data_IF_915115509796
#
_entry.id   IF_915115509796
#
_cell.length_a   1.000
_cell.length_b   1.000
_cell.length_c   1.000
_cell.angle_alpha   90.00
_cell.angle_beta   90.00
_cell.angle_gamma   90.00
#
_symmetry.space_group_name_H-M   'P 1'
#
loop_
_entity.id
_entity.type
_entity.pdbx_description
1 polymer ?
#
# COMPACT_ATOMS: atom_id res chain seq x y z
N UNK A 1 20.44 -17.19 20.43
CA UNK A 1 19.99 -16.16 22.18
C UNK A 1 20.67 -14.80 21.25
N UNK A 2 20.15 -13.98 21.23
CA UNK A 2 18.58 -13.91 22.22
C UNK A 2 17.11 -13.16 21.53
N UNK A 3 16.13 -13.28 22.06
CA UNK A 3 15.12 -12.96 21.68
C UNK A 3 15.08 -11.95 22.42
N UNK A 4 14.76 -10.94 21.71
CA UNK A 4 14.08 -9.25 22.21
C UNK A 4 12.92 -9.33 22.95
N UNK A 5 12.88 -8.49 23.57
CA UNK A 5 11.79 -8.59 24.44
C UNK A 5 10.47 -8.68 23.55
N UNK A 6 9.06 -9.55 24.15
CA UNK A 6 8.30 -9.80 23.99
C UNK A 6 7.11 -9.02 24.97
N UNK A 7 6.30 -8.36 23.78
CA UNK A 7 5.35 -7.18 23.95
C UNK A 7 4.03 -7.74 25.39
N UNK A 8 3.76 -7.83 26.41
CA UNK A 8 2.67 -8.29 26.86
C UNK A 8 1.87 -7.56 28.32
N UNK A 9 0.75 -7.23 28.54
CA UNK A 9 -0.30 -6.91 28.40
C UNK A 9 -0.60 -5.38 28.73
N UNK A 10 -1.55 -4.57 28.23
CA UNK A 10 -1.29 -3.37 28.27
C UNK A 10 -1.26 -2.53 26.35
N UNK A 11 -1.21 -3.11 25.74
CA UNK A 11 0.14 -3.65 25.05
C UNK A 11 -0.68 -2.93 23.51
N UNK A 12 0.78 -1.90 22.96
CA UNK A 12 0.59 -1.53 21.98
C UNK A 12 2.20 -1.36 21.41
N UNK A 13 2.80 -0.87 20.60
CA UNK A 13 4.27 -1.27 20.63
C UNK A 13 4.53 0.04 20.66
N UNK A 14 5.82 0.10 21.60
CA UNK A 14 6.32 1.14 22.46
C UNK A 14 6.87 1.95 21.36
N UNK A 15 7.54 3.21 20.97
CA UNK A 15 8.59 3.87 19.88
C UNK A 15 9.44 3.30 19.49
N UNK A 16 9.96 2.28 20.57
CA UNK A 16 11.33 1.16 20.21
C UNK A 16 10.88 0.10 19.61
N UNK A 17 9.51 -0.36 19.95
CA UNK A 17 9.11 -1.71 19.29
C UNK A 17 8.92 -1.04 17.65
N UNK A 18 8.18 -0.46 17.28
CA UNK A 18 7.75 0.30 16.50
C UNK A 18 9.22 0.25 15.11
N UNK A 19 10.39 0.76 15.86
CA UNK A 19 11.74 0.98 15.11
C UNK A 19 12.35 -0.66 14.90
N UNK A 20 12.01 -1.06 16.22
CA UNK A 20 12.39 -2.80 15.68
C UNK A 20 11.24 -3.53 14.55
N UNK A 21 10.65 -3.59 14.67
CA UNK A 21 9.43 -3.72 13.75
C UNK A 21 9.72 -3.23 12.46
N UNK A 22 9.70 -2.06 12.18
CA UNK A 22 10.64 -1.56 10.87
C UNK A 22 11.93 -2.18 10.40
N UNK A 23 12.73 -2.84 11.51
CA UNK A 23 14.29 -3.01 10.86
C UNK A 23 14.05 -4.35 10.65
N UNK A 24 12.77 -5.06 10.76
CA UNK A 24 12.47 -6.74 10.44
C UNK A 24 13.41 -7.00 8.96
N UNK A 25 14.14 -7.75 8.44
CA UNK A 25 14.07 -8.12 6.96
C UNK A 25 13.28 -9.41 6.01
N UNK A 26 12.26 -9.52 6.55
CA UNK A 26 11.54 -10.73 6.17
C UNK A 26 10.41 -9.64 6.11
N UNK A 27 10.09 -9.20 4.91
CA UNK A 27 9.33 -8.32 4.29
C UNK A 27 7.45 -8.48 4.56
N UNK A 28 7.60 -10.19 4.55
CA UNK A 28 6.36 -10.69 4.83
C UNK A 28 5.84 -10.74 6.32
N UNK A 29 7.14 -11.00 7.12
CA UNK A 29 6.49 -10.96 8.87
C UNK A 29 6.55 -9.78 9.28
N UNK A 30 7.33 -8.43 8.64
CA UNK A 30 7.69 -7.43 8.70
C UNK A 30 6.20 -6.78 8.63
N UNK A 31 5.11 -6.66 7.31
CA UNK A 31 4.15 -6.27 7.25
C UNK A 31 3.29 -6.98 8.16
N UNK A 32 3.17 -8.05 8.47
CA UNK A 32 2.04 -8.86 9.29
C UNK A 32 2.15 -8.25 10.94
N UNK A 33 3.14 -7.88 11.38
CA UNK A 33 3.86 -7.50 12.37
C UNK A 33 3.25 -5.68 12.52
N UNK A 34 3.61 -4.81 11.07
CA UNK A 34 2.94 -3.45 10.89
C UNK A 34 1.30 -3.09 11.49
N UNK A 35 1.04 -4.12 10.52
CA UNK A 35 -0.76 -4.11 10.59
C UNK A 35 -0.94 -4.42 12.10
N UNK A 36 -0.57 -5.45 12.59
CA UNK A 36 -0.65 -5.57 14.02
C UNK A 36 -0.69 -4.42 14.66
N UNK A 37 0.72 -3.81 14.63
CA UNK A 37 1.46 -2.85 15.27
C UNK A 37 0.15 -1.19 15.18
N UNK A 38 -0.53 -1.36 13.84
CA UNK A 38 -1.49 -0.09 14.02
C UNK A 38 -2.64 -0.51 14.35
N UNK A 39 -2.99 -1.37 14.64
CA UNK A 39 -4.15 -2.09 15.15
C UNK A 39 -4.27 -2.11 16.76
N UNK A 40 -3.33 -2.17 17.38
CA UNK A 40 -3.01 -2.04 18.55
C UNK A 40 -2.77 -0.63 19.04
N UNK A 41 -2.24 0.11 18.00
CA UNK A 41 -1.90 1.43 18.26
C UNK A 41 -3.16 2.53 18.04
N UNK A 42 -3.98 1.58 17.18
CA UNK A 42 -5.62 2.28 16.70
C UNK A 42 -6.29 1.99 18.54
N UNK A 43 -5.76 0.56 19.26
CA UNK A 43 -6.62 0.67 20.43
C UNK A 43 -6.16 1.17 21.65
N UNK A 44 -5.11 1.89 21.60
CA UNK A 44 -4.21 2.55 22.59
C UNK A 44 -4.35 3.67 22.41
N UNK A 45 -4.86 4.24 21.21
CA UNK A 45 -5.44 5.90 21.00
C UNK A 45 -6.48 5.87 21.44
N UNK A 46 -7.72 4.59 21.05
CA UNK A 46 -9.17 4.46 21.48
C UNK A 46 -9.03 4.57 23.33
N UNK A 47 -8.38 4.01 23.88
CA UNK A 47 -8.20 4.35 25.30
C UNK A 47 -8.09 5.68 25.72
N UNK A 48 -7.20 6.44 24.67
CA UNK A 48 -7.31 7.99 25.29
C UNK A 48 -8.50 8.96 24.39
N UNK A 49 -8.70 8.70 23.22
CA UNK A 49 -9.91 9.60 22.89
C UNK A 49 -11.29 9.14 22.71
N UNK A 50 -11.84 7.47 23.25
CA UNK A 50 -12.94 6.86 22.66
C UNK A 50 -12.92 6.50 21.60
N UNK A 51 -14.10 5.96 21.19
CA UNK A 51 -14.12 5.36 19.95
C UNK A 51 -15.33 5.10 19.28
N UNK A 52 -15.99 5.94 19.84
CA UNK A 52 -17.02 7.15 18.58
C UNK A 52 -16.36 7.73 17.61
N UNK A 53 -14.89 7.76 17.43
CA UNK A 53 -14.30 8.45 16.16
C UNK A 53 -13.21 7.45 15.95
N UNK A 54 -12.88 7.04 14.64
CA UNK A 54 -11.97 6.03 14.10
C UNK A 54 -10.62 7.38 14.41
N UNK A 55 -9.42 6.69 15.08
CA UNK A 55 -7.95 7.84 14.84
C UNK A 55 -7.75 6.83 13.38
N UNK A 56 -6.31 7.99 13.02
CA UNK A 56 -5.94 7.56 11.77
C UNK A 56 -5.06 5.83 11.69
N UNK A 57 -4.58 5.67 12.96
CA UNK A 57 -4.05 4.15 12.98
C UNK A 57 -5.07 3.03 12.58
N UNK A 58 -6.27 3.28 12.95
CA UNK A 58 -7.47 2.65 12.29
C UNK A 58 -7.65 2.03 10.74
N UNK A 59 -7.55 3.21 10.22
CA UNK A 59 -7.64 3.36 8.73
C UNK A 59 -6.21 2.57 8.20
N UNK A 60 -5.17 2.87 9.11
CA UNK A 60 -3.34 2.52 8.56
C UNK A 60 -3.73 0.92 8.86
N UNK A 61 -4.42 0.20 9.78
CA UNK A 61 -4.66 -0.98 9.68
C UNK A 61 -4.86 -1.46 8.16
N UNK A 62 -6.01 -1.55 8.00
CA UNK A 62 -6.67 -2.16 6.97
C UNK A 62 -6.27 -1.26 5.70
N UNK A 63 -5.30 -0.60 5.00
CA UNK A 63 -4.57 -0.53 4.03
C UNK A 63 -3.15 -0.85 4.27
N UNK A 64 -2.84 -1.46 5.35
CA UNK A 64 -1.44 -2.25 5.92
C UNK A 64 -2.12 -3.52 5.42
N UNK A 65 -3.22 -4.23 5.68
CA UNK A 65 -3.57 -5.58 5.50
C UNK A 65 -3.54 -5.84 4.36
N UNK A 66 -4.32 -4.51 3.38
CA UNK A 66 -4.25 -4.55 1.88
C UNK A 66 -2.87 -4.68 1.25
N UNK A 67 -1.93 -3.75 1.75
CA UNK A 67 -0.81 -3.64 1.05
C UNK A 67 -0.10 -5.71 1.38
N UNK A 68 -0.25 -5.80 2.44
CA UNK A 68 0.10 -7.65 3.03
C UNK A 68 -0.71 -8.35 1.85
N UNK A 69 -1.60 -8.05 1.53
CA UNK A 69 -1.94 -8.85 -0.22
C UNK A 69 -0.71 -8.91 -1.30
N UNK A 70 -0.37 -7.98 -1.69
CA UNK A 70 0.52 -7.34 -2.51
C UNK A 70 1.76 -7.37 -2.40
N UNK A 71 2.38 -8.08 -0.88
CA UNK A 71 3.88 -8.33 -0.49
C UNK A 71 3.92 -9.60 -0.18
N UNK A 72 2.70 -10.56 -0.10
CA UNK A 72 2.50 -12.13 0.03
C UNK A 72 1.99 -12.53 -1.65
N UNK A 73 2.01 -11.58 -2.53
CA UNK A 73 1.49 -11.63 -3.71
C UNK A 73 0.71 -12.80 -3.98
N UNK A 74 -0.34 -12.68 -3.23
CA UNK A 74 -1.55 -14.10 -3.05
C UNK A 74 -2.39 -13.56 -4.45
N UNK A 75 -2.70 -12.50 -5.34
CA UNK A 75 -3.75 -12.62 -6.02
C UNK A 75 -2.57 -12.41 -7.65
N UNK A 76 -2.14 -11.56 -7.25
CA UNK A 76 -1.63 -11.31 -8.80
C UNK A 76 -0.76 -12.21 -9.59
N UNK A 77 0.23 -13.01 -9.16
CA UNK A 77 0.46 -14.22 -10.04
C UNK A 77 -0.42 -15.22 -10.81
N UNK A 78 -1.28 -15.28 -10.03
CA UNK A 78 -2.55 -15.71 -10.73
C UNK A 78 -3.15 -15.20 -11.46
N UNK A 79 -3.51 -14.47 -11.38
CA UNK A 79 -4.46 -13.21 -12.69
C UNK A 79 -3.18 -12.91 -13.32
N UNK A 80 -2.40 -12.34 -13.21
CA UNK A 80 -0.98 -12.85 -14.60
C UNK A 80 -0.84 -14.16 -15.79
N UNK A 81 -0.86 -15.09 -14.52
CA UNK A 81 -0.73 -16.05 -15.37
C UNK A 81 -1.69 -17.12 -15.95
N UNK A 82 -3.08 -16.33 -15.41
CA UNK A 82 -4.27 -16.96 -16.05
C UNK A 82 -4.74 -16.15 -17.50
N UNK A 83 -3.79 -14.49 -17.85
CA UNK A 83 -4.01 -13.95 -18.65
C UNK A 83 -3.41 -14.68 -19.97
N UNK A 84 -1.76 -14.95 -19.61
CA UNK A 84 -0.85 -15.54 -20.02
C UNK A 84 -1.47 -16.64 -20.78
N UNK A 85 -2.81 -17.47 -20.09
CA UNK A 85 -3.23 -19.08 -20.72
C UNK A 85 -4.43 -18.44 -21.81
N UNK A 86 -4.90 -17.32 -21.13
CA UNK A 86 -6.45 -17.14 -21.91
C UNK A 86 -6.71 -16.51 -23.37
N UNK A 87 -6.04 -17.32 -24.19
CA UNK A 87 -6.46 -17.41 -25.72
C UNK A 87 -6.66 -16.16 -25.84
N UNK A 88 -5.97 -14.75 -26.40
CA UNK A 88 -6.23 -13.53 -27.35
C UNK A 88 -5.71 -12.91 -28.19
N UNK A 89 -5.64 -11.30 -27.99
CA UNK A 89 -4.54 -10.51 -28.45
C UNK A 89 -3.58 -10.81 -28.08
N UNK A 90 -3.01 -11.04 -27.05
CA UNK A 90 -1.74 -11.49 -26.38
C UNK A 90 -1.37 -12.86 -27.28
N UNK A 91 -2.14 -14.03 -27.07
CA UNK A 91 -2.17 -15.06 -28.16
C UNK A 91 -1.39 -15.10 -29.28
N UNK A 92 -2.28 -13.62 -30.17
CA UNK A 92 -1.87 -14.03 -31.43
C UNK A 92 -0.36 -13.51 -31.76
N UNK A 93 0.13 -12.48 -30.39
CA UNK A 93 1.38 -11.62 -30.45
C UNK A 93 2.20 -12.94 -30.04
N UNK A 94 2.21 -13.86 -29.20
CA UNK A 94 2.58 -14.72 -28.70
C UNK A 94 3.41 -15.83 -30.24
N UNK A 95 2.23 -16.23 -31.00
CA UNK A 95 2.29 -16.73 -31.59
C UNK A 95 3.01 -16.35 -33.00
N UNK A 96 3.35 -14.89 -33.37
CA UNK A 96 3.98 -14.07 -34.32
C UNK A 96 5.32 -14.45 -33.89
N UNK A 97 6.13 -14.39 -32.39
CA UNK A 97 7.33 -14.32 -31.92
C UNK A 97 7.80 -15.72 -32.08
N UNK A 98 6.97 -16.88 -32.01
CA UNK A 98 7.06 -17.94 -31.62
C UNK A 98 7.45 -18.76 -33.45
N UNK A 99 6.57 -17.97 -34.09
CA UNK A 99 6.82 -18.44 -35.80
C UNK A 99 7.78 -17.78 -36.35
N UNK A 100 8.20 -17.02 -35.55
CA UNK A 100 10.28 -16.33 -36.41
C UNK A 100 11.20 -17.31 -35.78
N UNK A 101 10.81 -17.10 -34.18
CA UNK A 101 11.59 -18.17 -33.22
C UNK A 101 11.75 -19.75 -34.34
N UNK A 102 11.12 -20.76 -35.07
CA UNK A 102 10.80 -21.58 -35.43
C UNK A 102 11.75 -21.25 -37.22
N UNK A 103 11.36 -20.00 -37.51
CA UNK A 103 11.94 -19.71 -38.74
C UNK A 103 13.59 -19.38 -38.51
N UNK A 104 13.92 -18.79 -37.70
CA UNK A 104 15.49 -18.97 -37.03
C UNK A 104 16.01 -20.12 -36.75
N UNK A 105 15.44 -21.23 -36.36
CA UNK A 105 15.54 -21.99 -35.61
C UNK A 105 15.90 -22.21 -34.13
N UNK A 106 15.26 -21.43 -33.22
CA UNK A 106 15.38 -21.14 -31.98
C UNK A 106 14.16 -21.94 -31.83
N UNK A 107 15.01 -22.17 -30.18
CA UNK A 107 13.46 -23.25 -29.74
C UNK A 107 12.43 -22.53 -29.64
N UNK A 108 11.34 -22.93 -29.16
CA UNK A 108 9.90 -22.17 -28.73
C UNK A 108 10.02 -21.05 -27.84
N UNK A 109 8.98 -20.06 -28.19
CA UNK A 109 9.38 -18.94 -26.61
C UNK A 109 9.59 -19.20 -25.32
N UNK A 110 10.20 -19.06 -24.67
CA UNK A 110 10.28 -19.33 -23.15
C UNK A 110 9.53 -18.80 -22.44
N UNK A 111 8.32 -19.43 -22.48
CA UNK A 111 7.09 -19.13 -21.47
C UNK A 111 7.32 -18.80 -20.12
N UNK A 112 8.91 -19.95 -19.54
CA UNK A 112 9.16 -20.03 -18.40
C UNK A 112 10.02 -18.64 -18.41
N UNK A 113 10.44 -18.01 -18.87
CA UNK A 113 11.42 -16.43 -18.67
C UNK A 113 10.36 -15.53 -18.72
N UNK A 114 9.39 -15.19 -19.52
CA UNK A 114 8.02 -15.15 -19.53
C UNK A 114 7.49 -14.63 -18.15
N UNK A 115 6.83 -15.84 -17.70
CA UNK A 115 6.47 -15.93 -15.91
C UNK A 115 7.47 -15.36 -15.34
N UNK A 116 8.95 -15.44 -15.42
CA UNK A 116 9.94 -15.10 -14.76
C UNK A 116 9.57 -13.92 -14.69
N UNK A 117 9.53 -12.75 -16.09
CA UNK A 117 9.70 -11.53 -16.12
C UNK A 117 8.53 -10.80 -15.10
N UNK A 118 7.69 -11.55 -15.52
CA UNK A 118 6.24 -11.14 -14.83
C UNK A 118 6.44 -11.24 -13.14
N UNK A 119 7.26 -12.18 -12.54
CA UNK A 119 7.62 -12.33 -11.43
C UNK A 119 8.39 -11.51 -10.71
N UNK A 120 9.22 -11.19 -11.45
CA UNK A 120 10.44 -9.67 -11.26
C UNK A 120 9.68 -8.33 -11.66
N UNK A 121 8.78 -8.69 -11.93
CA UNK A 121 7.99 -6.75 -12.16
C UNK A 121 7.46 -6.91 -10.84
N UNK A 122 6.28 -8.27 -10.24
CA UNK A 122 5.27 -8.23 -9.46
C UNK A 122 6.23 -7.94 -8.12
N UNK A 123 7.19 -8.57 -7.98
CA UNK A 123 8.35 -8.69 -6.86
C UNK A 123 8.92 -7.10 -7.02
N UNK A 124 9.06 -6.23 -7.55
CA UNK A 124 9.43 -5.08 -7.75
C UNK A 124 8.24 -4.02 -7.61
N UNK A 125 7.36 -4.18 -7.88
CA UNK A 125 5.67 -3.24 -6.85
C UNK A 125 5.46 -3.86 -5.62
N UNK A 126 5.73 -5.03 -5.58
CA UNK A 126 5.24 -5.55 -3.98
C UNK A 126 6.81 -5.06 -2.86
N UNK A 127 7.89 -4.97 -3.40
CA UNK A 127 9.00 -4.53 -2.58
C UNK A 127 8.30 -2.68 -2.96
N UNK A 128 8.15 -2.12 -3.63
CA UNK A 128 7.65 -0.75 -3.49
C UNK A 128 6.83 -0.57 -2.52
N UNK A 129 5.67 -1.21 -2.51
CA UNK A 129 4.28 -0.88 -1.68
C UNK A 129 5.22 -1.60 -0.37
N UNK A 130 5.83 -2.33 0.35
CA UNK A 130 6.40 -2.76 1.00
C UNK A 130 7.44 -1.91 1.78
N UNK A 131 7.81 -1.56 1.08
CA UNK A 131 9.13 -0.33 1.18
C UNK A 131 8.33 1.21 1.79
N UNK A 132 7.21 1.67 1.47
CA UNK A 132 5.90 2.22 1.36
C UNK A 132 5.60 2.39 2.95
N UNK A 133 4.88 0.96 3.20
CA UNK A 133 4.68 0.79 4.53
C UNK A 133 5.07 0.69 5.51
N UNK A 134 6.46 0.42 5.27
CA UNK A 134 7.61 0.42 6.29
C UNK A 134 7.55 1.66 6.41
N UNK A 135 8.06 2.50 5.55
CA UNK A 135 8.36 4.31 5.95
C UNK A 135 7.10 4.82 6.69
N UNK A 136 5.97 4.80 6.03
CA UNK A 136 5.19 5.58 6.98
C UNK A 136 4.59 4.38 8.33
N UNK A 137 5.40 3.46 8.52
CA UNK A 137 4.71 2.74 9.81
C UNK A 137 6.03 3.35 11.30
N UNK A 138 6.92 3.43 10.61
CA UNK A 138 8.17 3.78 11.13
C UNK A 138 8.10 5.24 11.68
N UNK A 139 7.37 5.86 10.86
CA UNK A 139 7.67 7.77 11.15
C UNK A 139 6.04 7.63 11.54
N UNK A 140 5.05 7.78 10.97
CA UNK A 140 3.51 7.86 11.47
C UNK A 140 3.17 6.89 13.17
N UNK A 141 3.85 5.47 12.98
CA UNK A 141 3.10 4.77 14.04
C UNK A 141 4.29 4.80 15.06
N UNK A 142 5.43 5.91 14.90
CA UNK A 142 6.34 6.06 15.83
C UNK A 142 5.31 7.08 16.57
N UNK A 143 5.34 8.16 16.07
CA UNK A 143 4.75 9.36 16.73
C UNK A 143 3.16 9.41 17.91
N UNK A 144 2.61 7.58 16.96
CA UNK A 144 1.26 7.53 17.88
C UNK A 144 1.59 7.00 19.10
N UNK A 145 2.77 5.96 19.08
CA UNK A 145 3.35 5.50 20.46
C UNK A 145 3.77 6.45 21.12
N UNK A 146 4.65 7.56 20.37
CA UNK A 146 4.96 8.45 21.85
C UNK A 146 3.84 9.28 22.06
N UNK A 147 2.85 9.76 21.49
CA UNK A 147 1.47 10.30 21.86
C UNK A 147 0.96 9.14 23.22
N UNK A 148 0.49 8.10 22.99
CA UNK A 148 0.13 7.00 24.23
C UNK A 148 1.20 7.40 25.62
N UNK A 149 2.07 6.89 24.96
CA UNK A 149 3.23 7.26 26.18
C UNK A 149 3.26 7.83 26.95
N UNK A 150 2.96 9.58 26.36
CA UNK A 150 3.30 10.82 26.52
C UNK A 150 2.02 10.83 27.72
N UNK A 151 0.76 10.90 27.27
CA UNK A 151 -0.95 10.92 27.20
C UNK A 151 -1.51 10.02 28.22
N UNK A 152 -1.18 8.57 28.40
CA UNK A 152 -1.82 8.00 29.19
C UNK A 152 -1.55 7.96 30.63
N UNK A 153 -2.96 8.07 31.32
CA UNK A 153 -3.31 8.56 32.37
C UNK A 153 -3.56 9.67 32.92
N UNK A 154 -3.36 10.79 31.98
CA UNK A 154 -3.89 12.08 32.19
C UNK A 154 -5.25 11.83 31.91
N UNK A 155 -5.69 13.31 33.11
CA UNK A 155 -7.21 13.39 33.23
C UNK A 155 -7.45 14.33 32.93
N UNK A 156 -6.88 15.71 32.11
CA UNK A 156 -7.03 16.88 32.06
C UNK A 156 -5.62 17.64 31.40
N UNK A 157 -6.36 18.30 30.31
CA UNK A 157 -5.56 18.89 29.74
C UNK A 157 -4.04 19.90 29.85
N UNK A 158 -2.72 19.52 30.23
CA UNK A 158 -1.68 20.46 30.79
C UNK A 158 -1.12 21.22 29.45
N UNK A 159 -1.15 22.49 29.22
CA UNK A 159 -0.98 22.49 28.34
C UNK A 159 0.59 22.94 28.16
N UNK A 160 1.44 23.00 29.33
CA UNK A 160 3.15 22.87 29.58
C UNK A 160 3.32 21.53 28.61
N UNK A 161 2.85 20.12 29.34
CA UNK A 161 3.20 19.09 28.80
C UNK A 161 2.58 19.06 27.21
N UNK A 162 1.94 19.32 26.84
CA UNK A 162 1.64 19.48 25.48
C UNK A 162 2.61 20.48 24.35
N UNK A 163 2.95 21.69 25.05
CA UNK A 163 3.47 22.44 24.54
C UNK A 163 4.89 21.77 24.22
N UNK A 164 5.92 20.55 25.13
CA UNK A 164 6.58 20.16 25.31
C UNK A 164 6.65 19.21 24.33
N UNK A 165 5.58 18.45 24.18
CA UNK A 165 5.67 17.21 23.79
C UNK A 165 5.35 17.57 21.81
N UNK A 166 4.89 18.70 21.64
CA UNK A 166 4.73 19.39 20.54
C UNK A 166 5.79 19.89 19.82
N UNK A 167 7.28 20.84 20.46
CA UNK A 167 8.22 20.95 20.68
C UNK A 167 9.69 20.53 20.07
N UNK A 168 8.98 18.95 20.60
CA UNK A 168 9.81 17.52 19.96
C UNK A 168 9.69 16.99 18.66
N UNK A 169 8.38 17.78 18.42
CA UNK A 169 8.65 17.52 16.61
C UNK A 169 9.69 18.27 15.63
N UNK A 170 10.22 17.32 14.70
CA UNK A 170 10.86 18.43 14.05
C UNK A 170 10.76 18.96 12.78
N UNK A 171 11.27 20.05 12.74
CA UNK A 171 11.04 21.17 12.01
C UNK A 171 10.11 21.15 10.59
N UNK A 172 10.85 19.83 9.83
CA UNK A 172 10.38 19.09 8.46
C UNK A 172 8.90 18.50 8.75
N UNK A 173 8.28 18.35 9.88
CA UNK A 173 7.25 17.85 10.18
C UNK A 173 5.94 18.39 10.84
N UNK A 174 5.73 19.52 10.41
CA UNK A 174 5.04 20.93 10.54
C UNK A 174 3.88 20.18 10.78
N UNK A 175 2.96 19.12 9.73
CA UNK A 175 1.80 18.65 9.49
C UNK A 175 1.46 17.57 10.69
N UNK A 176 2.48 16.60 11.05
CA UNK A 176 2.79 15.54 12.01
C UNK A 176 2.13 16.73 13.45
N UNK A 177 2.93 17.46 13.66
CA UNK A 177 2.87 18.61 14.79
C UNK A 177 1.42 19.23 14.95
N UNK A 178 0.71 19.86 14.25
CA UNK A 178 -0.19 19.98 14.18
C UNK A 178 -1.47 18.55 14.40
N UNK A 179 -1.22 17.61 13.88
CA UNK A 179 -2.47 16.27 13.96
C UNK A 179 -2.47 16.09 14.97
N UNK A 180 -1.20 15.67 15.88
CA UNK A 180 -1.03 15.97 17.06
C UNK A 180 -1.78 16.69 18.23
N UNK A 181 -1.64 17.97 17.97
CA UNK A 181 -1.92 18.77 18.59
C UNK A 181 -3.39 19.05 18.85
N UNK A 182 -4.09 18.59 17.58
CA UNK A 182 -5.69 18.37 17.53
C UNK A 182 -5.88 17.44 18.44
N UNK A 183 -5.47 16.14 18.12
CA UNK A 183 -5.45 14.42 18.76
C UNK A 183 -5.57 14.85 20.54
N UNK A 184 -4.84 16.08 21.09
CA UNK A 184 -4.71 16.37 22.24
C UNK A 184 -5.49 17.28 23.03
N UNK A 185 -6.15 17.57 22.17
CA UNK A 185 -7.54 18.41 22.15
C UNK A 185 -8.86 17.86 22.13
N UNK A 186 -8.82 17.06 21.03
CA UNK A 186 -10.05 16.14 21.24
C UNK A 186 -10.23 14.97 22.13
N UNK A 187 -9.14 14.44 22.94
CA UNK A 187 -8.70 13.91 24.03
C UNK A 187 -9.52 14.51 25.11
N UNK A 188 -9.57 15.78 25.26
CA UNK A 188 -10.46 16.55 26.68
C UNK A 188 -11.65 16.96 26.64
N UNK A 189 -11.68 17.37 25.02
CA UNK A 189 -13.14 17.85 24.47
C UNK A 189 -14.50 16.84 25.09
N UNK A 190 -14.91 17.60 25.14
CA UNK A 190 -16.24 17.03 25.63
C UNK A 190 -17.51 17.20 24.68
N UNK A 191 -17.81 18.19 23.92
CA UNK A 191 -18.82 18.48 22.91
C UNK A 191 -18.64 17.55 21.56
N UNK A 192 -19.66 16.25 21.30
CA UNK A 192 -19.18 15.49 20.61
C UNK A 192 -19.27 15.89 19.19
N UNK A 193 -19.80 17.11 18.76
CA UNK A 193 -19.70 17.71 17.17
C UNK A 193 -17.97 18.47 17.29
N UNK A 194 -17.31 19.00 18.38
CA UNK A 194 -16.48 19.70 18.40
C UNK A 194 -15.01 18.46 18.23
N UNK A 195 -15.36 17.43 19.07
CA UNK A 195 -14.21 16.41 19.00
C UNK A 195 -14.15 15.57 17.90
N UNK A 196 -15.36 15.16 17.29
CA UNK A 196 -15.66 14.57 15.97
C UNK A 196 -14.59 15.35 14.83
N UNK A 197 -15.01 16.79 14.79
CA UNK A 197 -13.98 17.33 13.56
C UNK A 197 -12.59 17.62 14.66
N UNK A 198 -12.52 17.53 15.56
CA UNK A 198 -10.73 17.51 15.53
C UNK A 198 -9.84 16.21 15.51
N UNK A 199 -10.73 15.26 15.75
CA UNK A 199 -10.42 13.99 15.23
C UNK A 199 -10.62 13.89 13.58
N UNK A 200 -11.42 14.01 12.87
CA UNK A 200 -11.52 14.25 11.39
C UNK A 200 -9.89 15.72 10.73
N UNK A 201 -10.00 16.51 11.56
CA UNK A 201 -8.69 17.99 11.46
C UNK A 201 -7.56 16.67 11.71
N UNK A 202 -7.71 15.58 13.04
CA UNK A 202 -6.64 15.24 12.79
C UNK A 202 -5.94 14.07 11.82
N UNK A 203 -6.67 13.35 11.48
CA UNK A 203 -6.98 11.79 10.53
C UNK A 203 -6.44 12.82 9.32
N UNK A 204 -7.01 13.67 8.64
CA UNK A 204 -6.84 14.40 7.28
C UNK A 204 -5.38 15.14 7.38
N UNK A 205 -5.06 15.44 8.20
CA UNK A 205 -3.58 16.19 8.76
C UNK A 205 -2.40 15.06 8.45
N UNK A 206 -2.74 13.75 9.10
CA UNK A 206 -2.13 12.90 8.96
C UNK A 206 -1.56 12.09 7.94
N UNK A 207 -2.91 12.26 7.13
CA UNK A 207 -2.97 11.66 5.95
C UNK A 207 -2.21 12.38 4.54
N UNK A 208 -2.73 13.81 4.82
CA UNK A 208 -2.10 14.51 3.71
C UNK A 208 -0.75 14.65 3.98
N UNK A 209 -0.02 14.46 4.94
CA UNK A 209 1.52 14.24 5.53
C UNK A 209 2.02 12.99 4.80
N UNK A 210 1.45 11.93 5.17
CA UNK A 210 1.83 10.86 4.99
C UNK A 210 1.32 10.45 3.04
N UNK A 211 0.29 10.90 3.01
CA UNK A 211 0.44 10.86 1.28
C UNK A 211 1.29 11.44 0.40
N UNK A 212 1.79 12.94 1.28
CA UNK A 212 2.52 13.46 0.23
C UNK A 212 4.30 12.85 0.20
N UNK A 213 4.78 12.11 1.53
CA UNK A 213 5.58 11.56 1.64
C UNK A 213 5.41 9.58 0.80
N UNK A 214 4.46 9.56 0.34
CA UNK A 214 4.27 8.28 -0.46
C UNK A 214 4.45 8.51 -1.85
N UNK A 215 4.64 9.86 -1.98
CA UNK A 215 4.71 10.15 -3.62
C UNK A 215 5.48 9.08 -4.45
N UNK A 216 6.93 9.11 -3.96
CA UNK A 216 8.09 8.67 -4.43
C UNK A 216 7.38 6.96 -4.61
N UNK A 217 7.14 6.87 -3.67
CA UNK A 217 6.76 4.72 -3.51
C UNK A 217 5.68 4.96 -4.38
N UNK A 218 4.65 5.84 -4.40
CA UNK A 218 3.17 4.78 -5.22
C UNK A 218 3.71 5.37 -6.80
N UNK A 219 4.98 6.13 -6.63
CA UNK A 219 5.16 6.29 -8.62
C UNK A 219 6.00 5.21 -9.13
N UNK A 220 7.23 4.78 -7.93
CA UNK A 220 7.61 3.25 -8.42
C UNK A 220 6.95 2.52 -8.45
N UNK A 221 5.94 2.26 -7.78
CA UNK A 221 5.38 1.04 -7.91
C UNK A 221 4.08 0.97 -9.02
N UNK A 222 3.66 2.66 -9.15
CA UNK A 222 2.72 2.49 -10.34
C UNK A 222 3.71 2.65 -12.10
N UNK A 223 4.61 2.59 -12.18
CA UNK A 223 5.48 3.16 -13.15
C UNK A 223 6.65 2.32 -12.93
N UNK A 224 6.71 0.88 -12.47
CA UNK A 224 7.54 -0.07 -12.52
C UNK A 224 8.19 -0.13 -13.52
N UNK A 225 9.69 -0.04 -14.28
CA UNK A 225 9.97 -0.40 -15.78
C UNK A 225 9.80 -1.90 -16.02
N UNK A 226 8.31 -2.19 -16.08
CA UNK A 226 7.63 -3.13 -16.29
C UNK A 226 8.37 -3.95 -17.98
N UNK A 227 7.87 -3.11 -18.43
CA UNK A 227 8.54 -3.12 -20.35
C UNK A 227 10.14 -3.42 -20.47
N UNK A 228 10.86 -2.62 -19.47
CA UNK A 228 12.15 -2.93 -19.83
C UNK A 228 12.36 -4.16 -19.22
N UNK A 229 11.57 -4.75 -18.06
CA UNK A 229 12.18 -6.36 -17.79
C UNK A 229 11.70 -6.87 -18.26
N UNK A 230 10.33 -6.97 -19.18
CA UNK A 230 10.08 -8.24 -20.33
C UNK A 230 11.51 -7.99 -21.30
N UNK A 231 11.74 -6.88 -21.71
CA UNK A 231 12.71 -6.68 -23.18
C UNK A 231 13.61 -7.54 -22.25
N UNK A 232 14.41 -6.68 -21.31
CA UNK A 232 15.64 -7.50 -21.30
C UNK A 232 15.80 -9.00 -20.87
N UNK A 233 14.95 -9.28 -20.06
CA UNK A 233 14.43 -11.01 -19.93
C UNK A 233 14.31 -11.71 -21.29
N UNK A 234 13.30 -11.21 -22.39
CA UNK A 234 13.30 -12.15 -24.09
C UNK A 234 14.77 -11.72 -24.56
N UNK A 235 15.30 -10.56 -24.83
CA UNK A 235 16.34 -10.54 -25.26
C UNK A 235 17.30 -11.51 -25.15
N UNK A 236 17.79 -11.50 -23.95
CA UNK A 236 19.17 -12.68 -22.64
C UNK A 236 18.46 -13.93 -23.39
N UNK A 237 17.27 -14.32 -23.11
CA UNK A 237 16.96 -15.77 -23.51
C UNK A 237 16.69 -16.27 -25.17
N UNK A 238 16.56 -15.02 -26.21
CA UNK A 238 16.52 -15.01 -27.56
C UNK A 238 18.17 -15.49 -27.81
N UNK A 239 18.97 -14.35 -27.17
CA UNK A 239 20.52 -14.88 -27.04
C UNK A 239 21.17 -15.72 -26.52
N UNK A 240 20.52 -16.13 -25.62
CA UNK A 240 20.97 -17.77 -25.08
C UNK A 240 20.50 -18.56 -26.01
N UNK A 241 19.95 -18.57 -26.71
CA UNK A 241 18.77 -19.43 -27.97
C UNK A 241 19.99 -19.26 -29.00
N UNK A 242 20.31 -18.83 -29.53
CA UNK A 242 21.01 -18.02 -30.36
C UNK A 242 22.06 -18.50 -30.34
N UNK A 243 22.83 -18.20 -29.45
CA UNK A 243 24.54 -19.25 -28.94
C UNK A 243 24.32 -20.48 -28.72
N UNK A 244 23.67 -20.98 -28.73
CA UNK A 244 23.29 -22.71 -28.24
C UNK A 244 23.19 -23.41 -29.81
N UNK A 245 22.87 -22.39 -30.84
CA UNK A 245 22.95 -22.79 -32.46
C UNK A 245 24.16 -23.33 -32.73
N UNK A 246 24.29 -24.23 -34.09
CA UNK A 246 25.44 -25.24 -34.28
C UNK A 246 25.45 -23.99 -35.43
N UNK A 247 27.19 -23.44 -35.60
CA UNK A 247 27.16 -23.52 -36.94
C UNK A 247 26.73 -24.03 -38.15
N UNK A 248 26.38 -23.55 -39.16
CA UNK A 248 26.04 -21.70 -39.30
C UNK A 248 25.01 -20.94 -38.99
N UNK A 249 23.90 -21.50 -38.30
CA UNK A 249 22.84 -21.05 -38.16
C UNK A 249 22.98 -19.91 -37.04
N UNK A 250 23.63 -20.46 -35.98
CA UNK A 250 24.12 -19.00 -34.62
C UNK A 250 24.64 -18.14 -35.74
N UNK A 251 24.81 -18.00 -36.41
CA UNK A 251 25.58 -16.62 -37.34
C UNK A 251 24.43 -15.97 -37.87
N UNK A 252 23.46 -16.83 -38.32
CA UNK A 252 21.99 -16.52 -39.07
C UNK A 252 21.53 -15.54 -38.14
N UNK A 253 21.60 -16.55 -36.83
CA UNK A 253 20.24 -16.01 -36.12
C UNK A 253 20.82 -14.48 -35.26
N UNK A 254 22.33 -14.68 -34.80
CA UNK A 254 22.88 -13.04 -34.64
C UNK A 254 22.73 -12.43 -35.22
N UNK A 255 23.04 -12.63 -36.94
CA UNK A 255 22.85 -11.55 -37.87
C UNK A 255 21.29 -10.60 -37.54
N UNK A 256 19.92 -11.19 -37.63
CA UNK A 256 18.90 -11.45 -37.42
C UNK A 256 18.43 -10.33 -35.87
N UNK A 257 19.10 -11.10 -35.07
CA UNK A 257 19.36 -9.79 -33.97
C UNK A 257 20.46 -8.63 -34.11
N UNK A 258 21.43 -8.50 -34.73
CA UNK A 258 21.77 -7.46 -34.84
C UNK A 258 21.04 -6.61 -35.96
N UNK A 259 20.40 -6.85 -36.68
CA UNK A 259 19.53 -6.10 -37.75
C UNK A 259 18.24 -6.05 -37.18
N UNK A 260 18.29 -6.09 -35.85
CA UNK A 260 16.86 -5.55 -35.49
C UNK A 260 15.65 -6.44 -35.64
N UNK A 261 15.70 -7.32 -36.78
CA UNK A 261 14.39 -7.97 -37.25
C UNK A 261 13.60 -8.75 -36.11
N UNK A 262 14.45 -9.23 -35.12
CA UNK A 262 14.02 -9.62 -33.86
C UNK A 262 12.73 -8.69 -33.28
N UNK A 263 14.06 -7.22 -33.38
CA UNK A 263 13.02 -6.47 -32.09
C UNK A 263 11.72 -6.27 -33.10
N UNK A 264 11.56 -5.90 -33.99
CA UNK A 264 10.36 -5.43 -35.28
C UNK A 264 8.95 -6.31 -34.10
N UNK A 265 9.57 -8.17 -34.21
CA UNK A 265 8.15 -8.82 -33.54
C UNK A 265 8.52 -9.34 -32.14
N UNK A 266 9.49 -9.04 -31.23
CA UNK A 266 9.58 -8.84 -30.17
C UNK A 266 9.00 -7.65 -29.33
N UNK A 267 9.43 -6.33 -29.65
CA UNK A 267 8.98 -5.00 -29.14
C UNK A 267 7.68 -5.26 -28.44
N UNK A 268 6.21 -5.51 -29.99
CA UNK A 268 5.04 -5.70 -29.94
C UNK A 268 4.60 -6.55 -28.52
N UNK A 269 4.98 -7.65 -28.87
CA UNK A 269 4.62 -8.71 -27.60
C UNK A 269 5.33 -7.92 -26.42
N UNK A 270 6.52 -7.38 -26.16
CA UNK A 270 6.74 -6.73 -25.01
C UNK A 270 6.11 -5.59 -24.31
N UNK A 271 5.37 -4.91 -25.15
CA UNK A 271 4.36 -3.42 -24.87
C UNK A 271 2.92 -4.20 -24.53
N UNK A 272 2.45 -5.43 -25.26
CA UNK A 272 0.88 -5.77 -24.67
C UNK A 272 1.74 -6.46 -23.45
N UNK A 273 2.45 -7.16 -23.23
CA UNK A 273 2.59 -7.73 -21.65
C UNK A 273 3.17 -6.78 -20.35
N UNK A 274 4.11 -5.75 -20.89
CA UNK A 274 3.72 -4.72 -20.47
C UNK A 274 1.92 -3.83 -19.82
N UNK A 275 1.81 -3.71 -20.86
CA UNK A 275 0.23 -3.57 -20.98
C UNK A 275 -0.59 -3.89 -20.08
N UNK A 276 -0.67 -5.51 -19.90
CA UNK A 276 -1.73 -6.44 -19.05
C UNK A 276 -1.24 -6.27 -17.79
N UNK A 277 0.32 -6.24 -17.68
CA UNK A 277 0.68 -6.22 -16.41
C UNK A 277 0.03 -4.57 -15.14
N UNK A 278 0.39 -3.89 -16.13
CA UNK A 278 0.15 -2.80 -16.03
C UNK A 278 -1.64 -2.22 -15.33
N UNK A 279 -2.40 -2.75 -16.23
CA UNK A 279 -3.51 -3.14 -16.19
C UNK A 279 -3.94 -3.95 -14.54
N UNK A 280 -3.32 -5.03 -14.13
CA UNK A 280 -3.08 -5.97 -13.11
C UNK A 280 -2.94 -5.18 -11.80
N UNK A 281 -1.83 -4.76 -11.91
CA UNK A 281 -1.01 -3.77 -11.12
C UNK A 281 -1.80 -2.64 -10.55
N UNK A 282 -2.30 -1.83 -11.77
CA UNK A 282 -3.48 -1.02 -11.30
C UNK A 282 -4.23 -1.39 -10.57
N UNK A 283 -4.85 -2.13 -11.18
CA UNK A 283 -6.44 -3.05 -10.32
C UNK A 283 -6.23 -3.33 -8.93
N UNK A 284 -5.15 -4.02 -8.63
CA UNK A 284 -4.86 -4.63 -7.38
C UNK A 284 -4.50 -3.20 -6.17
N UNK A 285 -3.54 -2.10 -7.09
CA UNK A 285 -3.40 -0.96 -6.54
C UNK A 285 -4.59 -0.15 -5.83
N UNK A 286 -5.58 -0.09 -6.85
CA UNK A 286 -6.48 0.35 -6.59
C UNK A 286 -7.90 -0.46 -5.85
N UNK A 287 -7.01 -1.22 -4.70
CA UNK A 287 -8.38 -1.71 -3.70
C UNK A 287 -7.72 -1.38 -2.30
N UNK A 288 -8.80 -0.84 -1.68
CA UNK A 288 -8.65 -0.91 -0.10
C UNK A 288 -9.42 -1.51 0.77
N UNK A 289 -8.85 -2.37 1.52
CA UNK A 289 -9.59 -3.24 2.69
C UNK A 289 -10.09 -2.27 3.61
N UNK A 290 -11.03 -2.94 3.81
CA UNK A 290 -12.22 -2.03 5.01
C UNK A 290 -12.65 -3.48 5.71
N UNK A 291 -13.56 -2.85 6.58
CA UNK A 291 -14.09 -4.17 7.54
C UNK A 291 -15.34 -4.31 6.86
N UNK A 292 -15.41 -6.00 6.80
CA UNK A 292 -16.59 -7.06 5.62
C UNK A 292 -16.14 -6.62 4.29
N UNK A 293 -15.26 -5.91 3.60
CA UNK A 293 -14.90 -6.08 2.33
C UNK A 293 -13.73 -5.04 1.67
N UNK A 294 -13.43 -5.04 0.22
CA UNK A 294 -12.72 -3.88 0.00
C UNK A 294 -13.54 -3.27 -0.95
N UNK A 295 -12.97 -1.74 -0.66
CA UNK A 295 -13.46 -0.59 -1.66
C UNK A 295 -12.56 -0.32 -3.35
N UNK A 296 -13.31 -0.07 -4.21
CA UNK A 296 -12.28 -0.21 -5.41
C UNK A 296 -12.02 1.24 -5.93
N UNK A 297 -10.64 1.77 -5.61
CA UNK A 297 -10.86 3.29 -5.31
C UNK A 297 -10.16 3.93 -6.52
N UNK A 298 -10.77 3.28 -7.98
CA UNK A 298 -10.95 4.06 -8.76
C UNK A 298 -13.33 3.71 -9.38
N UNK A 299 -13.51 3.65 -8.24
CA UNK A 299 -15.28 3.97 -8.06
C UNK A 299 -15.17 4.54 -7.23
N UNK A 300 -16.06 5.59 -7.45
CA UNK A 300 -16.87 6.34 -6.33
C UNK A 300 -17.30 5.51 -4.82
N UNK A 301 -17.03 6.03 -4.09
CA UNK A 301 -17.33 5.55 -2.62
C UNK A 301 -18.74 5.56 -2.28
N UNK A 302 -18.80 4.13 -2.29
CA UNK A 302 -20.22 3.92 -1.54
C UNK A 302 -20.54 4.24 0.19
N UNK A 303 -21.60 4.72 -0.53
CA UNK A 303 -22.27 4.85 1.11
C UNK A 303 -21.62 3.34 2.30
N UNK A 304 -21.55 4.15 3.68
CA UNK A 304 -21.33 2.95 4.57
C UNK A 304 -22.78 2.24 4.94
N UNK A 305 -22.72 1.21 5.10
CA UNK A 305 -24.12 0.20 4.92
C UNK A 305 -24.74 0.35 6.28
N UNK A 306 -26.12 0.44 5.66
CA UNK A 306 -27.26 1.46 6.70
C UNK A 306 -27.10 2.55 6.52
N UNK A 307 -26.44 3.42 6.44
CA UNK A 307 -26.26 4.80 5.58
C UNK A 307 -26.60 5.69 4.28
N UNK A 308 -27.03 4.69 3.65
CA UNK A 308 -27.49 5.32 2.06
C UNK A 308 -28.15 6.89 1.94
N UNK A 309 -28.83 6.97 3.03
CA UNK A 309 -29.58 8.28 2.98
C UNK A 309 -29.00 9.24 3.87
N UNK A 310 -27.65 8.52 4.46
CA UNK A 310 -27.17 9.91 5.15
C UNK A 310 -25.52 9.64 5.62
N UNK A 311 -25.43 9.94 4.33
CA UNK A 311 -23.78 9.66 3.99
C UNK A 311 -22.71 9.92 5.31
N UNK A 312 -22.62 10.57 5.97
CA UNK A 312 -22.15 11.10 7.24
C UNK A 312 -22.37 10.70 8.41
N UNK A 313 -21.55 10.77 9.69
CA UNK A 313 -22.43 9.96 10.83
C UNK A 313 -22.37 11.46 11.61
N UNK A 314 -23.54 11.46 12.30
CA UNK A 314 -24.29 13.05 13.27
C UNK A 314 -23.48 14.06 13.37
N UNK A 315 -22.68 13.69 13.70
CA UNK A 315 -21.54 14.50 14.64
C UNK A 315 -20.33 15.16 13.25
N UNK A 316 -20.60 15.05 11.98
CA UNK A 316 -20.08 15.43 10.93
C UNK A 316 -20.97 15.59 9.79
N UNK A 317 -22.09 16.13 9.66
CA UNK A 317 -22.89 16.20 8.69
C UNK A 317 -22.98 17.58 8.42
N UNK A 318 -22.48 18.38 9.29
CA UNK A 318 -22.42 19.96 9.23
C UNK A 318 -21.01 20.20 9.61
N UNK A 319 -20.40 20.96 9.56
CA UNK A 319 -18.77 21.77 9.87
C UNK A 319 -18.51 22.64 10.44
N UNK A 320 -18.32 22.98 11.51
CA UNK A 320 -18.20 24.43 11.97
C UNK A 320 -16.59 24.78 12.59
N UNK A 321 -15.74 23.74 12.70
CA UNK A 321 -14.19 23.96 12.42
C UNK A 321 -13.83 24.80 11.59
N UNK A 322 -12.92 26.08 11.87
CA UNK A 322 -12.92 26.44 10.33
C UNK A 322 -11.15 25.99 9.81
N UNK A 323 -10.02 25.65 10.71
CA UNK A 323 -8.88 24.90 10.20
C UNK A 323 -9.86 23.58 9.17
N UNK A 324 -10.79 22.92 9.91
CA UNK A 324 -11.48 21.37 9.25
C UNK A 324 -11.90 21.94 7.66
N UNK A 325 -12.46 23.23 7.73
CA UNK A 325 -13.07 23.72 6.75
C UNK A 325 -12.01 24.33 5.49
N UNK A 326 -10.96 24.66 6.05
CA UNK A 326 -9.89 25.48 5.25
C UNK A 326 -9.12 24.12 4.87
N UNK A 327 -9.11 23.17 5.33
CA UNK A 327 -8.11 21.87 5.41
C UNK A 327 -8.64 20.90 3.99
N UNK A 328 -10.81 20.62 3.96
CA UNK A 328 -11.76 20.27 3.24
C UNK A 328 -11.51 20.98 1.82
N UNK A 329 -11.49 22.21 2.18
CA UNK A 329 -11.67 23.34 0.71
C UNK A 329 -10.46 22.97 0.06
N UNK A 330 -9.60 22.54 0.36
CA UNK A 330 -8.46 22.71 -0.89
C UNK A 330 -8.15 21.06 -0.93
N UNK A 331 -8.76 20.10 -0.21
CA UNK A 331 -8.70 18.55 -0.70
C UNK A 331 -9.57 18.12 -1.03
N UNK A 332 -11.00 18.32 -0.60
CA UNK A 332 -12.42 17.84 -1.32
C UNK A 332 -12.53 18.53 -2.34
N UNK A 333 -13.09 17.64 -3.51
CA UNK A 333 -13.57 18.12 -4.71
C UNK A 333 -15.01 17.81 -4.84
N UNK A 334 -15.40 17.38 -4.01
CA UNK A 334 -16.64 16.79 -3.68
C UNK A 334 -17.38 17.26 -2.77
N UNK A 335 -17.52 18.34 -2.15
CA UNK A 335 -18.10 18.60 -1.06
C UNK A 335 -19.38 18.10 -0.45
N UNK A 336 -19.64 17.51 0.80
CA UNK A 336 -20.48 16.37 1.04
C UNK A 336 -21.21 15.75 0.23
N UNK A 337 -20.54 15.16 -0.40
CA UNK A 337 -20.88 14.01 -1.54
C UNK A 337 -19.86 12.45 -1.51
N UNK A 338 -20.40 11.49 -1.22
CA UNK A 338 -19.48 10.26 -2.20
C UNK A 338 -19.14 10.09 -3.58
N UNK A 339 -20.27 10.95 -4.52
CA UNK A 339 -20.28 11.24 -6.18
C UNK A 339 -19.07 12.25 -6.53
N UNK A 340 -18.06 11.11 -7.54
CA UNK A 340 -16.63 12.16 -7.76
C UNK A 340 -16.36 11.62 -7.40
N UNK A 341 -15.56 11.27 -6.35
CA UNK A 341 -14.81 10.36 -5.47
C UNK A 341 -13.86 9.92 -5.77
N UNK A 342 -14.05 9.00 -6.92
CA UNK A 342 -12.95 8.15 -7.55
C UNK A 342 -11.96 8.99 -8.39
N UNK A 343 -10.98 8.25 -8.01
CA UNK A 343 -9.65 8.44 -8.43
C UNK A 343 -9.09 7.54 -9.48
N UNK A 344 -9.13 8.67 -10.31
CA UNK A 344 -8.41 7.72 -11.97
C UNK A 344 -7.05 7.09 -12.17
N UNK A 345 -6.17 8.17 -11.32
CA UNK A 345 -5.07 7.87 -11.40
C UNK A 345 -4.23 8.02 -10.01
N UNK A 346 -4.13 7.34 -8.81
CA UNK A 346 -3.89 7.00 -8.15
C UNK A 346 -1.94 7.89 -7.53
N UNK A 347 -0.98 8.07 -8.52
CA UNK A 347 -0.12 8.77 -8.81
C UNK A 347 -0.49 10.26 -8.44
N UNK A 348 -1.62 10.63 -8.13
CA UNK A 348 -1.66 12.14 -8.47
C UNK A 348 -2.37 12.32 -7.14
N UNK A 349 -1.47 13.23 -6.45
CA UNK A 349 -1.96 13.38 -4.88
C UNK A 349 -3.25 13.88 -4.49
N UNK A 350 -3.68 14.90 -5.62
CA UNK A 350 -4.95 15.88 -5.91
C UNK A 350 -6.55 14.86 -5.32
N UNK A 351 -5.98 13.88 -6.60
CA UNK A 351 -7.17 12.40 -6.26
C UNK A 351 -7.06 11.69 -5.18
N UNK A 352 -5.87 11.63 -5.19
CA UNK A 352 -6.02 10.58 -3.68
C UNK A 352 -6.28 10.94 -2.62
N UNK A 353 -6.09 12.15 -2.08
CA UNK A 353 -6.53 12.98 -1.20
C UNK A 353 -7.82 13.36 -1.29
N UNK A 354 -8.51 13.82 -2.20
CA UNK A 354 -9.87 13.90 -2.79
C UNK A 354 -10.75 12.37 -2.52
N UNK A 355 -10.06 11.56 -2.43
CA UNK A 355 -10.88 10.30 -1.92
C UNK A 355 -10.90 9.84 -0.64
N UNK A 356 -9.62 10.11 -0.03
CA UNK A 356 -9.20 9.92 1.64
C UNK A 356 -10.29 10.61 2.48
N UNK A 357 -10.19 11.73 2.21
CA UNK A 357 -10.92 13.07 3.30
C UNK A 357 -12.02 12.22 3.16
N UNK A 358 -13.35 11.51 1.96
CA UNK A 358 -14.34 11.80 2.18
C UNK A 358 -14.72 9.98 2.72
N UNK A 359 -13.36 9.41 2.52
CA UNK A 359 -13.37 7.86 3.39
C UNK A 359 -13.08 8.41 4.62
N UNK A 360 -12.27 9.05 4.93
CA UNK A 360 -12.33 9.20 6.68
C UNK A 360 -13.17 9.57 7.56
N UNK A 361 -14.15 10.84 6.91
CA UNK A 361 -15.48 11.37 7.12
C UNK A 361 -16.68 10.68 6.94
N UNK A 362 -16.56 9.28 5.99
CA UNK A 362 -17.90 8.92 6.05
C UNK A 362 -17.77 7.16 7.00
N UNK A 363 -16.74 6.88 7.04
CA UNK A 363 -16.16 5.88 7.71
C UNK A 363 -15.88 6.33 9.76
N UNK A 364 -15.75 7.39 9.53
CA UNK A 364 -14.90 8.12 11.65
C UNK A 364 -15.47 7.42 12.11
N UNK A 365 -16.99 6.97 12.13
CA UNK A 365 -17.72 6.30 13.70
C UNK A 365 -18.04 4.63 13.15
N UNK A 366 -17.00 4.33 12.19
CA UNK A 366 -17.55 3.34 12.14
C UNK A 366 -16.95 2.24 13.18
N UNK A 367 -17.69 1.31 14.50
CA UNK A 367 -16.97 0.53 15.29
C UNK A 367 -16.04 -0.65 14.72
N UNK A 368 -16.58 -1.17 13.60
CA UNK A 368 -15.56 -2.19 12.43
C UNK A 368 -14.27 -2.08 12.34
N UNK A 369 -13.77 -0.82 12.19
CA UNK A 369 -12.31 -0.32 11.96
C UNK A 369 -11.75 -1.00 12.85
N UNK A 370 -12.33 -0.70 14.05
CA UNK A 370 -11.36 -1.38 15.31
C UNK A 370 -11.09 -2.95 15.58
N UNK A 371 -12.03 -3.50 14.31
CA UNK A 371 -11.70 -4.86 14.46
C UNK A 371 -10.28 -5.43 14.20
N UNK A 372 -10.00 -6.28 15.04
CA UNK A 372 -8.72 -7.31 14.60
C UNK A 372 -8.34 -7.50 13.32
N UNK A 373 -7.26 -7.31 12.37
CA UNK A 373 -7.18 -7.34 11.09
C UNK A 373 -6.95 -8.79 10.59
N UNK A 374 -6.75 -9.84 11.61
CA UNK A 374 -6.57 -11.45 11.46
C UNK A 374 -7.83 -12.19 12.08
N UNK A 375 -8.69 -11.73 12.57
CA UNK A 375 -9.57 -12.80 13.05
C UNK A 375 -9.50 -13.10 14.27
N UNK A 376 -8.46 -13.06 14.87
CA UNK A 376 -8.14 -13.39 16.13
C UNK A 376 -6.80 -12.54 16.69
N UNK A 377 -7.04 -12.28 18.06
CA UNK A 377 -5.92 -11.30 18.63
C UNK A 377 -4.70 -12.27 18.31
N UNK A 378 -3.96 -11.36 17.70
CA UNK A 378 -3.05 -11.76 16.99
C UNK A 378 -1.32 -11.85 17.84
N UNK A 379 -0.94 -12.46 18.43
CA UNK A 379 0.43 -12.04 18.96
C UNK A 379 1.39 -11.50 18.02
N UNK A 380 2.20 -10.24 18.05
CA UNK A 380 3.23 -10.31 16.87
C UNK A 380 3.74 -11.09 16.59
N UNK A 381 3.54 -11.88 14.83
CA UNK A 381 3.60 -13.51 14.46
C UNK A 381 4.97 -12.99 14.04
N UNK A 382 6.08 -13.12 15.37
CA UNK A 382 7.07 -13.68 14.53
C UNK A 382 8.07 -14.87 15.92
N UNK A 383 7.97 -16.45 15.55
CA UNK A 383 8.78 -17.18 15.36
C UNK A 383 9.35 -16.91 14.12
N UNK A 384 10.97 -16.60 14.14
CA UNK A 384 11.61 -16.86 12.80
C UNK A 384 11.27 -17.88 11.75
N UNK A 385 10.94 -17.96 10.73
CA UNK A 385 10.33 -18.68 9.91
C UNK A 385 11.70 -19.41 9.68
N UNK A 386 11.39 -20.93 9.69
CA UNK A 386 12.42 -21.12 9.48
C UNK A 386 13.35 -21.34 8.29
N UNK A 387 14.75 -21.38 7.81
CA UNK A 387 14.83 -21.21 6.60
C UNK A 387 14.05 -22.27 5.38
N UNK A 388 13.53 -21.54 4.11
CA UNK A 388 12.88 -22.92 3.35
C UNK A 388 13.99 -23.46 2.66
N UNK A 389 14.23 -24.93 2.67
CA UNK A 389 14.95 -25.85 1.96
C UNK A 389 15.71 -25.00 0.63
N UNK A 390 16.78 -24.50 0.45
CA UNK A 390 16.77 -24.46 -0.78
C UNK A 390 17.01 -25.50 -1.80
N UNK A 391 16.26 -25.31 -2.81
CA UNK A 391 15.85 -26.38 -3.97
C UNK A 391 17.46 -26.93 -4.35
N UNK A 392 17.39 -28.46 -4.34
CA UNK A 392 18.78 -29.03 -4.41
C UNK A 392 19.50 -28.24 -5.49
N UNK A 393 20.73 -28.13 -5.53
CA UNK A 393 21.70 -27.70 -6.53
C UNK A 393 21.42 -28.52 -8.01
N UNK A 394 20.47 -28.51 -9.16
CA UNK A 394 20.89 -29.52 -9.97
C UNK A 394 22.23 -30.11 -10.38
N UNK A 395 23.10 -31.33 -10.34
CA UNK A 395 24.50 -31.59 -10.35
C UNK A 395 24.50 -31.72 -11.98
#
# INVERSE_FOLDING_TARGET
>A
QQGGPRPTPGSYPTAKDVANIAAMKDPVARNLAITQGYHDLSDAMGTLLGKENANWSTYATWASKQAGVSIRQEDMPKAFVDVLKGGGVLGEAMSKVDDLLRKLGLPAMPTGDIAKAGADALNNVSKAIGDGNQFVFKEVGHEFARFVETFQGDTQLDPSKLQKYLDGFPKDKPLLKDAFGNYAKAMFEKDPNKKAELMLLANDTVGLHEQTQLQGYVEKALNAPVKEVFANILKKSIEAGANALPFPANLAAKAAIKTGAVDLVVNPLVDKLAGVFRGIATEHMMKLAVPGGALKLGNDLPPPAGMESTLFPPHLRTLENPKLKELLGRMDKTPDSLKGTAAKDWSKLDQRMNYIVDLFRSRQSDPHLFDQPFGKEAHYPVAPSKPRPVAPAVS
#
